data_IF_484331055903
#
_entry.id   IF_484331055903
#
_cell.length_a   1.000
_cell.length_b   1.000
_cell.length_c   1.000
_cell.angle_alpha   90.00
_cell.angle_beta   90.00
_cell.angle_gamma   90.00
#
_symmetry.space_group_name_H-M   'P 1'
#
loop_
_entity.id
_entity.type
_entity.pdbx_description
1 polymer ?
#
# COMPACT_ATOMS: atom_id res chain seq x y z
N UNK A 1 -48.98 -49.17 -34.28
CA UNK A 1 -48.47 -47.63 -34.36
C UNK A 1 -47.36 -47.48 -32.89
N UNK A 2 -46.29 -47.26 -33.27
CA UNK A 2 -45.54 -47.15 -32.02
C UNK A 2 -44.61 -46.24 -32.91
N UNK A 3 -44.58 -44.81 -32.42
CA UNK A 3 -43.75 -43.83 -32.41
C UNK A 3 -42.24 -44.06 -31.57
N UNK A 4 -41.07 -44.24 -32.20
CA UNK A 4 -39.61 -44.59 -31.78
C UNK A 4 -39.46 -42.94 -31.96
N UNK A 5 -39.24 -42.71 -30.18
CA UNK A 5 -38.41 -41.13 -29.70
C UNK A 5 -36.82 -41.95 -30.02
N UNK A 6 -36.50 -41.33 -31.22
CA UNK A 6 -34.93 -41.33 -31.39
C UNK A 6 -34.21 -40.07 -30.17
N UNK A 7 -33.93 -40.44 -29.35
CA UNK A 7 -32.77 -39.95 -28.61
C UNK A 7 -31.53 -39.74 -29.39
N UNK A 8 -31.86 -38.85 -29.80
CA UNK A 8 -30.47 -37.94 -30.79
C UNK A 8 -29.73 -37.56 -28.86
N UNK A 9 -28.87 -38.89 -28.59
CA UNK A 9 -27.89 -37.84 -27.55
C UNK A 9 -26.77 -37.38 -28.47
N UNK A 10 -26.38 -35.71 -28.31
CA UNK A 10 -25.98 -35.34 -28.47
C UNK A 10 -24.18 -36.08 -27.86
N UNK A 11 -23.91 -37.49 -28.75
CA UNK A 11 -22.44 -37.43 -28.41
C UNK A 11 -21.53 -36.94 -29.21
N UNK A 12 -20.94 -36.30 -28.28
CA UNK A 12 -20.03 -34.95 -28.45
C UNK A 12 -18.73 -36.15 -28.89
N UNK A 13 -18.48 -35.66 -30.04
CA UNK A 13 -17.25 -36.55 -31.15
C UNK A 13 -15.77 -35.81 -30.22
N UNK A 14 -14.70 -35.98 -28.95
CA UNK A 14 -14.32 -35.33 -28.84
C UNK A 14 -12.91 -35.28 -30.02
N UNK A 15 -12.74 -36.30 -31.06
CA UNK A 15 -12.11 -36.30 -31.83
C UNK A 15 -12.46 -35.19 -33.13
N UNK A 16 -13.99 -34.85 -33.53
CA UNK A 16 -14.14 -33.98 -34.47
C UNK A 16 -14.08 -32.81 -33.34
N UNK A 17 -14.19 -32.39 -32.48
CA UNK A 17 -13.59 -31.36 -31.70
C UNK A 17 -12.33 -31.08 -31.90
N UNK A 18 -11.43 -31.92 -31.62
CA UNK A 18 -9.97 -31.75 -31.48
C UNK A 18 -9.56 -31.19 -33.14
N UNK A 19 -10.57 -32.35 -34.12
CA UNK A 19 -9.84 -31.52 -35.93
C UNK A 19 -9.79 -29.93 -35.89
N UNK A 20 -11.14 -29.45 -35.14
CA UNK A 20 -12.09 -28.46 -35.63
C UNK A 20 -10.72 -27.31 -35.09
N UNK A 21 -10.80 -27.25 -33.63
CA UNK A 21 -9.51 -26.56 -32.50
C UNK A 21 -8.41 -26.63 -33.62
N UNK A 22 -7.54 -27.85 -34.02
CA UNK A 22 -6.64 -27.55 -34.53
C UNK A 22 -6.32 -27.23 -35.82
N UNK A 23 -7.40 -26.91 -36.83
CA UNK A 23 -8.23 -26.12 -37.59
C UNK A 23 -8.22 -24.55 -37.23
N UNK A 24 -8.71 -24.08 -36.55
CA UNK A 24 -8.58 -22.73 -36.05
C UNK A 24 -7.51 -22.28 -34.93
N UNK A 25 -6.69 -23.46 -34.87
CA UNK A 25 -5.56 -22.73 -33.67
C UNK A 25 -4.70 -21.58 -34.29
N UNK A 26 -4.77 -21.53 -35.54
CA UNK A 26 -3.53 -20.33 -35.57
C UNK A 26 -5.20 -18.89 -35.47
N UNK A 27 -5.97 -18.98 -35.49
CA UNK A 27 -7.04 -17.84 -35.19
C UNK A 27 -7.40 -17.68 -33.93
N UNK A 28 -6.80 -18.56 -32.90
CA UNK A 28 -7.15 -18.36 -31.89
C UNK A 28 -5.98 -18.20 -30.98
N UNK A 29 -4.67 -18.63 -31.62
CA UNK A 29 -2.96 -17.75 -31.70
C UNK A 29 -3.75 -16.60 -31.93
N UNK A 30 -3.78 -16.42 -33.20
CA UNK A 30 -4.06 -14.32 -33.57
C UNK A 30 -4.42 -13.79 -32.54
N UNK A 31 -5.79 -13.99 -32.00
CA UNK A 31 -6.62 -13.52 -31.50
C UNK A 31 -5.44 -13.30 -29.49
N UNK A 32 -5.22 -14.36 -29.61
CA UNK A 32 -4.56 -14.37 -27.93
C UNK A 32 -3.49 -13.73 -28.09
N UNK A 33 -2.63 -13.62 -29.37
CA UNK A 33 -1.53 -12.60 -29.33
C UNK A 33 -1.97 -11.05 -29.24
N UNK A 34 -2.95 -10.75 -30.22
CA UNK A 34 -3.41 -9.71 -30.37
C UNK A 34 -4.15 -9.26 -28.77
N UNK A 35 -4.79 -9.58 -28.14
CA UNK A 35 -5.15 -9.54 -26.78
C UNK A 35 -4.10 -8.82 -25.64
N UNK A 36 -3.02 -10.18 -26.03
CA UNK A 36 -1.88 -9.83 -25.50
C UNK A 36 -0.75 -8.59 -25.51
N UNK A 37 -0.67 -8.18 -26.74
CA UNK A 37 -0.37 -7.29 -26.95
C UNK A 37 -1.19 -5.92 -26.43
N UNK A 38 -2.23 -5.92 -26.24
CA UNK A 38 -3.22 -5.04 -25.59
C UNK A 38 -2.63 -4.59 -24.38
N UNK A 39 -3.00 -6.11 -23.71
CA UNK A 39 -2.83 -6.37 -22.41
C UNK A 39 -0.91 -5.54 -22.01
N UNK A 40 -0.27 -5.81 -22.75
CA UNK A 40 1.11 -4.99 -22.15
C UNK A 40 1.24 -3.47 -22.64
N UNK A 41 0.75 -3.10 -23.64
CA UNK A 41 0.51 -1.56 -23.72
C UNK A 41 -0.52 -1.45 -22.83
N UNK A 42 -1.44 -1.52 -22.32
CA UNK A 42 -1.86 -1.16 -21.01
C UNK A 42 -1.00 -1.14 -19.39
N UNK A 43 -0.56 -1.95 -19.28
CA UNK A 43 0.14 -2.11 -18.11
C UNK A 43 1.31 -1.27 -18.96
N UNK A 44 2.13 -1.04 -19.47
CA UNK A 44 3.43 -0.51 -19.62
C UNK A 44 2.92 1.07 -19.64
N UNK A 45 1.94 1.37 -20.22
CA UNK A 45 1.82 2.84 -20.55
C UNK A 45 0.80 3.65 -19.26
N UNK A 46 -0.10 2.78 -18.34
CA UNK A 46 -1.45 3.41 -17.82
C UNK A 46 -0.70 2.73 -16.17
N UNK A 47 0.12 1.66 -15.76
CA UNK A 47 0.69 1.70 -14.44
C UNK A 47 1.76 2.61 -14.26
N UNK A 48 1.66 3.56 -13.47
CA UNK A 48 2.45 4.42 -12.82
C UNK A 48 3.45 4.04 -11.81
N UNK A 49 4.93 4.00 -11.94
CA UNK A 49 5.15 3.37 -10.99
C UNK A 49 5.60 4.47 -10.14
N UNK A 50 4.81 3.61 -8.36
CA UNK A 50 4.87 3.95 -7.08
C UNK A 50 6.71 3.89 -6.37
N UNK A 51 6.96 4.53 -5.56
CA UNK A 51 8.01 4.59 -4.79
C UNK A 51 7.96 4.65 -3.21
N UNK A 52 8.12 4.15 -2.22
CA UNK A 52 8.01 3.92 -0.86
C UNK A 52 8.97 4.48 -0.28
N UNK A 53 8.72 5.91 0.22
CA UNK A 53 9.68 6.18 1.79
C UNK A 53 9.08 5.78 2.81
N UNK A 54 10.04 5.49 3.58
CA UNK A 54 9.67 4.87 5.21
C UNK A 54 10.33 5.86 6.20
N UNK A 55 9.81 6.46 7.18
CA UNK A 55 10.34 7.15 8.09
C UNK A 55 10.35 6.67 9.56
N UNK A 56 10.63 6.65 10.75
CA UNK A 56 10.55 5.97 12.23
C UNK A 56 10.26 6.73 13.32
N UNK A 57 9.66 7.02 13.98
CA UNK A 57 9.26 7.81 15.33
C UNK A 57 8.95 7.18 16.51
N UNK A 58 10.47 6.97 17.66
CA UNK A 58 9.98 6.62 18.73
C UNK A 58 8.80 7.59 19.78
N UNK A 59 7.73 6.72 20.39
CA UNK A 59 6.88 7.08 21.00
C UNK A 59 7.61 7.52 22.66
N UNK A 60 7.59 8.41 23.52
CA UNK A 60 8.54 9.02 24.61
C UNK A 60 7.18 9.27 25.16
N UNK A 61 7.12 8.07 26.56
CA UNK A 61 6.53 7.67 27.64
C UNK A 61 7.41 8.39 28.56
N UNK A 62 6.23 9.80 29.77
CA UNK A 62 7.18 10.43 30.69
C UNK A 62 7.17 9.56 31.58
N UNK A 63 6.79 8.44 31.71
CA UNK A 63 7.25 7.55 33.11
C UNK A 63 8.34 6.29 33.20
N UNK A 64 9.21 7.26 33.86
CA UNK A 64 10.70 6.30 33.62
C UNK A 64 10.59 5.13 34.52
N UNK A 65 9.43 4.50 34.89
CA UNK A 65 9.57 3.67 35.98
C UNK A 65 9.05 2.30 35.62
N UNK A 66 10.12 1.58 34.57
CA UNK A 66 8.86 0.31 33.80
C UNK A 66 9.20 -0.61 35.01
N UNK A 67 7.86 -1.44 35.17
CA UNK A 67 7.59 -1.80 36.31
C UNK A 67 6.81 -3.10 36.41
N UNK A 68 6.34 -2.94 35.16
CA UNK A 68 4.87 -3.86 35.32
C UNK A 68 4.41 -4.30 33.55
N UNK A 69 3.44 -5.46 33.23
CA UNK A 69 3.18 -5.64 32.09
C UNK A 69 2.05 -4.49 31.52
N UNK A 70 1.79 -4.03 32.29
CA UNK A 70 0.49 -3.08 32.23
C UNK A 70 1.37 -2.34 31.30
N UNK A 71 2.35 -1.67 31.28
CA UNK A 71 3.18 0.04 31.08
C UNK A 71 3.10 -0.99 29.25
N UNK A 72 3.71 -2.01 29.04
CA UNK A 72 3.79 -2.39 28.02
C UNK A 72 2.62 -2.67 26.72
N UNK A 73 1.69 -2.78 27.37
CA UNK A 73 0.00 -3.03 27.22
C UNK A 73 -0.27 -0.82 26.80
N UNK A 74 -0.05 -0.23 27.91
CA UNK A 74 -0.19 1.42 27.27
C UNK A 74 0.54 2.05 26.56
N UNK A 75 1.93 1.38 26.40
CA UNK A 75 2.48 1.55 25.27
C UNK A 75 2.10 1.53 23.85
N UNK A 76 1.20 0.00 23.57
CA UNK A 76 1.04 -0.04 22.74
C UNK A 76 -0.77 0.50 22.03
N UNK A 77 -1.10 0.77 22.83
CA UNK A 77 -2.56 1.74 22.95
C UNK A 77 -1.94 3.40 23.05
N UNK A 78 -0.87 3.81 23.72
CA UNK A 78 -0.83 5.07 22.60
C UNK A 78 -0.44 5.51 21.27
N UNK A 79 0.78 4.05 20.82
CA UNK A 79 0.41 3.79 18.95
C UNK A 79 -0.55 4.04 17.99
N UNK A 80 -1.78 3.46 18.63
CA UNK A 80 -2.90 3.17 18.16
C UNK A 80 -3.51 5.14 17.82
N UNK A 81 -3.22 5.66 18.87
CA UNK A 81 -3.75 6.55 19.40
C UNK A 81 -2.97 8.14 18.64
N UNK A 82 -1.65 7.64 18.52
CA UNK A 82 -0.70 8.49 17.26
C UNK A 82 -0.84 8.33 16.24
N UNK A 83 -1.36 7.00 15.62
CA UNK A 83 -1.25 6.74 14.45
C UNK A 83 -2.65 7.06 13.39
N UNK A 84 -3.85 7.67 14.71
CA UNK A 84 -4.44 8.12 14.46
C UNK A 84 -4.68 9.60 13.92
N UNK A 85 -4.05 10.44 15.18
CA UNK A 85 -3.28 11.72 15.01
C UNK A 85 -2.65 11.65 13.94
N UNK A 86 -1.73 11.17 13.67
CA UNK A 86 -0.57 11.35 12.13
C UNK A 86 -1.79 11.50 10.83
N UNK A 87 -2.51 10.88 11.14
CA UNK A 87 -3.31 10.98 10.08
C UNK A 87 -4.90 11.31 9.92
N UNK A 88 -5.01 12.60 11.10
CA UNK A 88 -5.55 13.42 11.26
C UNK A 88 -5.80 14.75 10.13
N UNK A 89 -7.26 15.23 10.23
CA UNK A 89 -6.91 16.57 8.63
C UNK A 89 -5.78 17.16 9.02
N UNK A 90 -6.36 18.28 10.19
CA UNK A 90 -5.18 19.50 10.23
C UNK A 90 -3.69 18.96 10.97
N UNK A 91 -3.10 17.49 10.18
CA UNK A 91 -1.88 17.48 10.25
C UNK A 91 -1.22 17.31 9.08
N UNK A 92 -2.54 16.63 8.23
CA UNK A 92 -1.88 16.41 6.61
C UNK A 92 -2.80 17.85 5.79
N UNK A 93 -3.25 17.99 6.22
CA UNK A 93 -3.19 19.97 5.72
C UNK A 93 -1.79 20.33 5.66
N UNK A 94 -1.87 20.75 6.83
CA UNK A 94 -0.37 21.54 7.36
C UNK A 94 0.75 20.65 6.45
N UNK A 95 1.12 19.88 6.21
CA UNK A 95 2.04 19.15 5.43
C UNK A 95 1.84 19.70 4.26
N UNK A 96 0.46 19.56 3.59
CA UNK A 96 0.40 19.71 2.38
C UNK A 96 0.46 21.12 1.76
N UNK A 97 0.10 22.56 2.88
CA UNK A 97 0.41 23.88 2.61
C UNK A 97 2.12 23.87 3.01
N UNK A 98 2.74 22.98 3.65
CA UNK A 98 4.26 23.47 3.92
C UNK A 98 4.85 23.09 2.67
N UNK A 99 4.44 21.80 1.95
CA UNK A 99 4.73 21.61 0.71
C UNK A 99 4.43 21.81 -0.06
N UNK A 100 3.29 22.94 -0.22
CA UNK A 100 2.81 23.41 -2.06
C UNK A 100 1.70 22.20 -2.69
N UNK A 101 1.15 21.23 -1.99
CA UNK A 101 0.81 19.82 -2.87
C UNK A 101 0.13 20.02 -3.69
N UNK A 102 -0.50 19.98 -4.67
CA UNK A 102 -1.72 20.24 -5.08
C UNK A 102 -2.66 19.39 -5.47
N UNK A 103 -2.96 18.82 -3.96
CA UNK A 103 -3.63 17.37 -3.58
C UNK A 103 -4.60 17.45 -2.78
N UNK A 104 -5.72 17.52 -2.25
CA UNK A 104 -6.64 16.94 -1.09
C UNK A 104 -6.35 16.45 0.16
N UNK A 105 -6.59 16.43 1.34
CA UNK A 105 -5.59 16.05 2.67
C UNK A 105 -6.04 14.23 2.51
N UNK A 106 -8.03 13.55 1.70
CA UNK A 106 -7.96 12.45 1.95
C UNK A 106 -6.85 11.29 0.77
N UNK A 107 -6.34 12.62 -0.58
CA UNK A 107 -5.59 12.06 -1.45
C UNK A 107 -4.12 11.42 -0.68
N UNK A 108 -3.71 12.53 0.21
CA UNK A 108 -2.57 12.64 0.92
C UNK A 108 -2.74 11.32 2.06
N UNK A 109 -3.71 11.31 2.22
CA UNK A 109 -4.16 10.56 4.03
C UNK A 109 -4.20 8.83 2.56
N UNK A 110 -4.34 8.55 1.62
CA UNK A 110 -4.60 7.28 1.13
C UNK A 110 -3.06 6.81 0.52
N UNK A 111 -2.23 8.04 0.71
CA UNK A 111 -0.82 7.41 0.10
C UNK A 111 -0.21 6.77 1.63
N UNK A 112 -0.52 7.66 2.63
CA UNK A 112 0.14 7.20 3.76
C UNK A 112 -0.36 5.73 4.73
N UNK A 113 0.77 5.26 5.04
CA UNK A 113 0.65 3.89 5.68
C UNK A 113 1.43 4.38 7.28
N UNK A 114 0.19 4.30 8.32
CA UNK A 114 1.59 3.62 9.83
C UNK A 114 0.81 2.52 10.40
N UNK A 115 2.36 1.99 10.55
CA UNK A 115 2.33 0.90 11.00
C UNK A 115 2.81 0.43 12.37
N UNK A 116 2.66 -0.15 13.30
CA UNK A 116 3.33 -0.03 14.40
C UNK A 116 4.08 -1.47 14.32
N UNK A 117 5.40 -1.23 14.66
CA UNK A 117 6.52 -2.50 14.83
C UNK A 117 6.23 -3.68 15.74
N UNK A 118 5.70 -4.33 15.68
CA UNK A 118 5.80 -5.82 16.56
C UNK A 118 5.34 -5.13 17.94
N UNK A 119 4.16 -4.36 17.88
CA UNK A 119 4.00 -4.21 19.33
C UNK A 119 5.01 -3.19 20.14
N UNK A 120 6.12 -2.65 19.34
CA UNK A 120 6.70 -1.65 19.89
C UNK A 120 6.20 -0.43 20.14
N UNK A 121 7.20 0.33 20.96
CA UNK A 121 6.80 2.15 20.56
C UNK A 121 7.38 2.87 19.71
N UNK A 122 7.76 2.36 18.41
CA UNK A 122 8.67 3.00 17.19
C UNK A 122 6.88 2.48 15.94
N UNK A 123 6.48 4.01 15.75
CA UNK A 123 5.76 4.21 14.18
C UNK A 123 6.85 4.21 13.55
N UNK A 124 6.33 3.51 12.47
CA UNK A 124 6.85 3.14 10.89
C UNK A 124 5.83 4.39 10.03
N UNK A 125 6.32 5.38 9.59
CA UNK A 125 5.39 6.33 8.50
C UNK A 125 5.64 5.57 7.29
N UNK A 126 4.99 5.22 6.01
CA UNK A 126 5.39 5.22 4.69
C UNK A 126 4.30 6.10 3.89
N UNK A 127 4.99 6.54 3.13
CA UNK A 127 4.53 7.46 1.91
C UNK A 127 4.36 6.79 0.37
N UNK A 128 3.50 6.37 -0.11
CA UNK A 128 4.01 5.85 -1.61
C UNK A 128 3.33 7.20 -2.38
N UNK A 129 3.88 7.40 -3.31
CA UNK A 129 4.47 8.63 -4.51
C UNK A 129 4.89 8.21 -5.28
N UNK A 130 4.23 8.78 -6.39
CA UNK A 130 4.89 8.44 -8.24
C UNK A 130 6.19 8.98 -8.05
N UNK A 131 6.53 10.17 -7.60
CA UNK A 131 8.27 10.53 -7.45
C UNK A 131 8.76 10.08 -6.01
N UNK A 132 9.92 9.48 -5.96
CA UNK A 132 11.22 9.09 -5.25
C UNK A 132 11.31 10.15 -4.72
N UNK A 133 11.68 10.99 -4.49
CA UNK A 133 12.56 12.38 -3.65
C UNK A 133 11.23 12.76 -3.28
N UNK A 134 9.60 13.01 -3.87
CA UNK A 134 9.15 13.21 -3.34
C UNK A 134 8.00 12.80 -2.03
N UNK A 135 8.23 11.21 -2.28
CA UNK A 135 7.70 10.74 -1.10
C UNK A 135 8.62 10.65 0.23
N UNK A 136 9.75 11.16 -0.30
CA UNK A 136 10.98 10.82 0.87
C UNK A 136 10.37 12.61 1.48
N UNK A 137 10.17 13.85 0.66
CA UNK A 137 10.36 15.22 1.46
C UNK A 137 8.55 14.91 2.64
N UNK A 138 7.70 14.28 1.64
CA UNK A 138 6.31 14.41 2.05
C UNK A 138 6.71 13.50 3.70
N UNK A 139 7.05 12.45 3.80
CA UNK A 139 7.46 11.69 4.76
C UNK A 139 7.90 12.30 5.70
N UNK A 140 9.29 12.70 5.44
CA UNK A 140 10.03 13.78 6.18
C UNK A 140 9.35 14.62 7.41
N UNK A 141 8.62 15.79 6.15
CA UNK A 141 7.75 16.49 6.85
C UNK A 141 6.72 15.98 7.56
N UNK A 142 6.08 15.06 7.01
CA UNK A 142 4.97 14.49 7.95
C UNK A 142 5.25 13.91 9.18
N UNK A 143 6.54 13.14 9.30
CA UNK A 143 7.29 13.43 10.66
C UNK A 143 7.28 14.44 11.76
N UNK A 144 7.77 15.34 10.95
CA UNK A 144 8.45 16.67 11.76
C UNK A 144 6.30 17.36 12.55
N UNK A 145 6.05 17.77 11.03
CA UNK A 145 4.39 18.43 11.50
C UNK A 145 3.62 17.04 12.90
N UNK A 146 3.62 15.60 12.46
CA UNK A 146 3.16 15.25 13.45
C UNK A 146 4.26 14.90 14.77
N UNK A 147 5.04 14.98 14.98
CA UNK A 147 5.31 15.36 15.99
C UNK A 147 5.34 16.16 16.58
N UNK A 148 5.22 17.58 16.14
CA UNK A 148 4.76 19.15 16.84
C UNK A 148 3.50 18.94 17.15
N UNK A 149 2.57 18.30 16.43
CA UNK A 149 1.48 18.24 16.98
C UNK A 149 0.86 17.63 17.95
N UNK A 150 1.48 16.34 18.20
CA UNK A 150 1.38 15.52 18.76
C UNK A 150 1.98 15.94 20.58
N UNK A 151 3.06 17.04 20.04
CA UNK A 151 3.61 17.55 21.44
C UNK A 151 2.73 18.43 22.08
N UNK A 152 2.02 19.14 21.27
CA UNK A 152 0.95 20.49 21.54
C UNK A 152 -0.23 19.92 21.84
N UNK A 153 -0.86 18.96 21.17
CA UNK A 153 -1.82 18.44 21.66
C UNK A 153 -2.03 17.85 22.71
N UNK A 154 -1.02 16.73 23.05
CA UNK A 154 -1.24 16.02 24.23
C UNK A 154 -0.41 16.32 25.54
N UNK A 155 0.06 17.39 25.75
CA UNK A 155 1.05 17.87 26.42
C UNK A 155 1.85 17.15 27.02
N UNK A 156 2.60 16.17 25.73
CA UNK A 156 3.57 15.00 26.05
C UNK A 156 4.71 15.70 25.73
N UNK A 157 6.00 14.65 25.88
CA UNK A 157 7.22 14.89 25.18
C UNK A 157 6.76 14.39 23.61
N UNK A 158 7.46 15.86 22.81
CA UNK A 158 7.36 14.88 21.55
C UNK A 158 7.45 13.59 21.01
N UNK A 159 6.99 12.64 20.07
CA UNK A 159 7.85 11.87 19.34
C UNK A 159 9.23 11.78 18.61
N UNK A 160 9.89 11.13 19.29
CA UNK A 160 11.45 11.34 18.24
C UNK A 160 11.65 11.10 16.83
N UNK A 161 11.93 11.38 16.19
CA UNK A 161 12.13 10.85 14.90
C UNK A 161 13.31 9.86 15.19
N UNK A 162 13.62 8.97 14.90
CA UNK A 162 14.70 7.83 15.07
C UNK A 162 15.30 8.01 13.32
N UNK A 163 14.61 7.41 12.37
CA UNK A 163 15.29 7.71 10.99
C UNK A 163 13.88 8.26 10.33
N UNK A 164 14.86 8.87 9.33
CA UNK A 164 14.70 10.36 8.05
C UNK A 164 14.03 9.31 7.25
N UNK A 165 13.21 9.49 5.99
CA UNK A 165 12.51 8.49 4.93
C UNK A 165 13.90 8.71 3.96
N UNK A 166 14.15 7.52 3.63
CA UNK A 166 15.60 7.54 2.49
C UNK A 166 14.74 7.60 1.01
N UNK A 167 15.37 8.14 -0.23
CA UNK A 167 15.31 8.10 -1.18
C UNK A 167 14.88 6.66 -1.73
N UNK A 168 13.79 6.31 -2.17
CA UNK A 168 13.92 4.69 -2.43
C UNK A 168 14.24 4.15 -3.69
N UNK A 169 15.16 3.75 -3.73
CA UNK A 169 15.90 3.04 -5.36
C UNK A 169 15.31 2.23 -5.56
N UNK A 170 14.08 1.05 -5.57
CA UNK A 170 13.56 -0.04 -6.28
C UNK A 170 11.87 0.88 -6.48
N UNK A 171 11.51 0.30 -7.34
CA UNK A 171 10.23 0.80 -7.39
C UNK A 171 9.14 -0.47 -6.44
N UNK A 172 8.36 0.03 -6.18
CA UNK A 172 7.03 -1.12 -6.05
C UNK A 172 6.79 -2.08 -6.99
N UNK A 173 7.65 -2.94 -7.44
CA UNK A 173 6.90 -4.05 -7.97
C UNK A 173 7.14 -5.44 -7.37
N UNK A 174 6.01 -6.10 -7.29
CA UNK A 174 5.78 -7.69 -6.87
C UNK A 174 7.06 -8.32 -5.77
N UNK A 175 8.46 -7.34 -5.77
CA UNK A 175 8.80 -7.98 -5.00
C UNK A 175 8.82 -8.19 -3.27
N UNK A 176 7.93 -6.87 -2.59
CA UNK A 176 7.82 -7.01 -1.85
C UNK A 176 6.94 -7.98 -0.38
N UNK A 177 6.17 -9.27 -1.65
CA UNK A 177 5.57 -10.41 -0.85
C UNK A 177 7.12 -11.31 -0.45
N UNK A 178 8.19 -10.94 -1.04
CA UNK A 178 8.78 -12.45 -0.39
C UNK A 178 9.53 -12.03 0.77
N UNK A 179 9.60 -11.15 1.73
CA UNK A 179 10.15 -10.49 2.77
C UNK A 179 9.69 -10.32 4.22
N UNK A 180 8.30 -11.04 4.40
CA UNK A 180 7.74 -11.45 5.50
C UNK A 180 7.65 -12.70 5.71
N UNK A 181 8.93 -13.35 6.21
CA UNK A 181 8.88 -14.28 6.88
C UNK A 181 9.50 -14.15 8.46
#
# INVERSE_FOLDING_TARGET
MGKNYDNDEMEIDLLELFYVLKSKILAILGVGLLFGCIACAYAGFLVKPMYTSSSMMLVLTKETTLSSLADLQMGSQLTKDYSILITSRPVLTDVIDQLDLDMDYKQLKNMITVANQDDTRILQLSVEYSDAKQAKEIVDKLSEVASEYIGDKMEVTPPKIIEKGEVPTSKIGRASCRERV
#
